data_IF_527969380275
#
_entry.id   IF_527969380275
#
_cell.length_a   1.000
_cell.length_b   1.000
_cell.length_c   1.000
_cell.angle_alpha   90.00
_cell.angle_beta   90.00
_cell.angle_gamma   90.00
#
_symmetry.space_group_name_H-M   'P 1'
#
loop_
_entity.id
_entity.type
_entity.pdbx_description
1 polymer ?
#
# COMPACT_ATOMS: atom_id res chain seq x y z
N UNK A 1 -28.92 -13.42 2.40
CA UNK A 1 -27.89 -14.24 3.00
C UNK A 1 -26.61 -13.52 2.21
N UNK A 2 -26.30 -13.59 1.25
CA UNK A 2 -25.32 -12.84 0.76
C UNK A 2 -24.92 -11.04 1.10
N UNK A 3 -25.98 -10.71 0.60
CA UNK A 3 -26.07 -9.46 0.20
C UNK A 3 -25.87 -8.85 2.47
N UNK A 4 -26.40 -9.40 3.17
CA UNK A 4 -26.92 -9.40 4.50
C UNK A 4 -24.84 -9.23 4.88
N UNK A 5 -24.71 -10.29 4.63
CA UNK A 5 -23.06 -10.94 5.08
C UNK A 5 -22.41 -9.73 4.88
N UNK A 6 -22.31 -9.60 3.31
CA UNK A 6 -21.75 -7.87 3.03
C UNK A 6 -21.71 -6.99 3.60
N UNK A 7 -22.89 -6.28 4.06
CA UNK A 7 -23.16 -5.28 4.95
C UNK A 7 -22.92 -5.35 6.59
N UNK A 8 -22.56 -6.51 6.82
CA UNK A 8 -22.33 -6.84 8.61
C UNK A 8 -20.95 -6.68 7.95
N UNK A 9 -19.74 -7.55 7.24
CA UNK A 9 -18.59 -7.11 6.88
C UNK A 9 -18.28 -5.27 6.34
N UNK A 10 -18.94 -4.60 5.43
CA UNK A 10 -18.94 -3.53 5.55
C UNK A 10 -19.27 -2.93 6.55
N UNK A 11 -19.94 -2.69 7.82
CA UNK A 11 -20.43 -2.47 8.20
C UNK A 11 -18.73 -2.40 9.85
N UNK A 12 -18.77 -3.57 10.13
CA UNK A 12 -17.89 -4.12 10.38
C UNK A 12 -16.39 -3.46 10.44
N UNK A 13 -15.76 -3.69 8.96
CA UNK A 13 -14.40 -2.82 9.00
C UNK A 13 -14.65 -1.47 8.78
N UNK A 14 -15.81 -0.87 8.64
CA UNK A 14 -16.04 0.68 9.06
C UNK A 14 -16.19 1.26 10.65
N UNK A 15 -16.01 -0.22 11.68
CA UNK A 15 -16.55 0.25 12.76
C UNK A 15 -17.76 1.38 13.24
N UNK A 16 -18.82 1.00 12.15
CA UNK A 16 -20.03 1.27 12.41
C UNK A 16 -20.95 0.84 13.02
N UNK A 17 -20.61 -0.21 13.37
CA UNK A 17 -21.29 -1.53 14.24
C UNK A 17 -21.00 -1.67 15.64
N UNK A 18 -19.59 -0.97 16.19
CA UNK A 18 -19.00 -0.31 17.34
C UNK A 18 -20.24 0.49 18.09
N UNK A 19 -20.26 -0.11 19.65
CA UNK A 19 -21.01 0.48 20.51
C UNK A 19 -21.01 2.15 20.35
N UNK A 20 -19.93 2.95 20.36
CA UNK A 20 -19.23 3.89 19.79
C UNK A 20 -18.64 4.16 18.90
N UNK A 21 -19.10 4.34 18.01
CA UNK A 21 -17.88 4.76 16.52
C UNK A 21 -17.37 5.88 16.27
N UNK A 22 -17.24 6.59 16.68
CA UNK A 22 -16.56 8.09 16.82
C UNK A 22 -15.67 7.62 17.68
N UNK A 23 -15.69 7.28 18.91
CA UNK A 23 -14.77 6.42 19.96
C UNK A 23 -13.50 5.47 19.46
N UNK A 24 -14.27 4.69 18.86
CA UNK A 24 -13.40 3.74 18.10
C UNK A 24 -12.54 4.19 16.70
N UNK A 25 -13.13 5.37 16.10
CA UNK A 25 -12.25 5.90 15.00
C UNK A 25 -11.02 6.50 15.71
N UNK A 26 -11.53 7.07 16.21
CA UNK A 26 -10.49 8.27 17.53
C UNK A 26 -9.38 7.61 17.99
N UNK A 27 -9.91 5.93 18.61
CA UNK A 27 -8.76 5.28 18.83
C UNK A 27 -7.61 4.72 17.02
N UNK A 28 -8.62 4.25 16.52
CA UNK A 28 -7.93 4.08 15.81
C UNK A 28 -7.27 4.84 15.03
N UNK A 29 -7.32 5.95 14.71
CA UNK A 29 -7.01 7.34 14.16
C UNK A 29 -5.05 7.44 14.85
N UNK A 30 -5.49 7.28 16.61
CA UNK A 30 -4.53 7.77 16.96
C UNK A 30 -3.28 6.20 16.79
N UNK A 31 -3.58 5.26 16.59
CA UNK A 31 -2.80 4.08 16.28
C UNK A 31 -2.06 3.88 15.22
N UNK A 32 -2.77 4.42 14.20
CA UNK A 32 -2.39 4.65 12.82
C UNK A 32 -0.81 6.13 12.94
N UNK A 33 -1.45 7.18 13.25
CA UNK A 33 -0.88 8.45 13.67
C UNK A 33 0.20 7.78 14.87
N UNK A 34 0.90 6.97 15.65
CA UNK A 34 1.35 6.66 16.20
C UNK A 34 2.42 5.73 15.07
N UNK A 35 1.72 5.01 14.44
CA UNK A 35 2.67 3.92 13.28
C UNK A 35 3.24 5.05 12.25
N UNK A 36 2.50 6.41 11.77
CA UNK A 36 3.52 7.06 10.94
C UNK A 36 4.61 7.49 11.69
N UNK A 37 4.52 8.09 12.93
CA UNK A 37 4.76 8.85 13.35
C UNK A 37 6.25 8.21 13.71
N UNK A 38 6.10 6.96 13.89
CA UNK A 38 7.55 6.00 14.46
C UNK A 38 8.29 5.84 12.68
N UNK A 39 7.81 5.49 11.75
CA UNK A 39 8.26 4.86 10.78
C UNK A 39 8.72 6.59 10.07
N UNK A 40 7.93 7.53 10.16
CA UNK A 40 8.58 8.69 9.78
C UNK A 40 9.88 9.45 10.54
N UNK A 41 10.12 8.61 12.39
CA UNK A 41 11.55 8.80 13.48
C UNK A 41 12.61 7.88 12.61
N UNK A 42 12.07 6.69 11.86
CA UNK A 42 13.42 5.90 11.47
C UNK A 42 14.14 6.27 10.44
N UNK A 43 13.21 6.61 9.35
CA UNK A 43 13.71 7.28 8.21
C UNK A 43 14.47 6.29 7.98
N UNK A 44 14.14 5.17 7.17
CA UNK A 44 14.48 3.78 6.54
C UNK A 44 14.78 4.78 5.09
N UNK A 45 16.10 3.80 4.27
CA UNK A 45 16.46 3.52 2.80
C UNK A 45 15.32 2.98 1.98
N UNK A 46 14.68 2.10 2.97
CA UNK A 46 14.37 1.02 2.51
C UNK A 46 13.67 -0.13 3.11
N UNK A 47 12.54 -1.00 2.58
CA UNK A 47 11.75 -1.66 2.79
C UNK A 47 12.32 -3.29 2.41
N UNK A 48 12.84 -4.22 2.99
CA UNK A 48 12.57 -5.54 2.84
C UNK A 48 11.44 -6.71 2.68
N UNK A 49 11.07 -6.71 1.95
CA UNK A 49 9.35 -7.76 2.31
C UNK A 49 9.85 -9.29 1.79
N UNK A 50 9.82 -9.92 2.73
CA UNK A 50 10.29 -11.30 2.08
C UNK A 50 9.40 -12.92 2.95
N UNK A 51 9.39 -13.70 2.23
CA UNK A 51 8.33 -14.68 2.76
C UNK A 51 8.69 -15.76 1.35
N UNK A 52 7.40 -16.62 1.40
CA UNK A 52 6.85 -17.77 0.56
C UNK A 52 6.75 -16.93 -1.16
N UNK A 53 7.58 -17.35 -1.92
CA UNK A 53 7.56 -16.60 -3.20
C UNK A 53 7.82 -15.11 -3.73
N UNK A 54 8.46 -14.60 -2.27
CA UNK A 54 8.65 -13.02 -2.15
C UNK A 54 10.02 -12.99 -1.90
N UNK A 55 11.06 -11.77 -2.27
CA UNK A 55 11.63 -11.02 -1.88
C UNK A 55 12.23 -9.91 -2.73
N UNK A 56 11.45 -8.86 -2.13
CA UNK A 56 11.26 -7.77 -2.52
C UNK A 56 12.10 -6.40 -1.79
N UNK A 57 13.22 -5.47 -2.43
CA UNK A 57 13.51 -4.65 -1.78
C UNK A 57 12.70 -3.38 -2.47
N UNK A 58 11.78 -2.41 -1.43
CA UNK A 58 11.55 -1.34 -2.06
C UNK A 58 12.81 -0.18 -1.52
N UNK A 59 13.10 0.50 -2.38
CA UNK A 59 13.69 1.82 -1.53
C UNK A 59 12.87 2.94 -1.87
N UNK A 60 12.86 3.68 -0.67
CA UNK A 60 12.17 4.93 -0.40
C UNK A 60 12.21 6.33 -1.16
N UNK A 61 11.53 6.93 -1.57
CA UNK A 61 11.71 8.33 -2.37
C UNK A 61 12.64 9.11 -0.72
N UNK A 62 13.23 10.03 -1.92
CA UNK A 62 14.28 11.34 -0.88
C UNK A 62 13.26 12.32 0.17
N UNK A 63 13.11 12.34 0.78
CA UNK A 63 12.35 12.74 1.96
C UNK A 63 10.87 12.63 1.73
N UNK A 64 10.41 11.27 1.91
CA UNK A 64 9.42 10.58 1.51
C UNK A 64 8.93 10.83 3.29
N UNK A 65 7.85 10.37 3.20
CA UNK A 65 6.70 11.02 4.67
C UNK A 65 5.96 9.86 4.53
N UNK A 66 5.81 8.99 5.71
CA UNK A 66 4.78 8.15 6.22
C UNK A 66 3.18 8.75 6.37
N UNK A 67 2.33 8.75 5.45
CA UNK A 67 0.54 9.17 5.69
C UNK A 67 -0.30 7.82 6.49
N UNK A 68 -0.87 8.11 6.24
CA UNK A 68 -2.15 7.20 7.29
C UNK A 68 -2.94 7.68 8.19
N UNK A 69 -4.49 6.96 8.34
CA UNK A 69 -5.94 8.07 9.02
C UNK A 69 -6.47 9.07 8.87
N UNK A 70 -6.57 9.71 9.83
CA UNK A 70 -7.07 10.90 9.46
C UNK A 70 -6.47 12.36 8.53
N UNK A 71 -6.84 12.95 7.79
CA UNK A 71 -6.11 14.25 7.57
C UNK A 71 -6.96 15.28 7.36
N UNK A 72 -6.27 16.84 7.23
CA UNK A 72 -7.07 18.36 7.57
C UNK A 72 -7.28 18.61 6.06
N UNK A 73 -8.29 18.85 5.70
CA UNK A 73 -8.80 19.50 4.53
C UNK A 73 -8.80 21.44 4.78
N UNK A 74 -8.72 21.12 3.45
CA UNK A 74 -8.40 22.80 3.17
C UNK A 74 -9.06 23.71 4.21
N UNK A 75 -10.35 23.56 4.24
CA UNK A 75 -10.77 24.38 4.81
C UNK A 75 -10.63 23.71 6.45
N UNK A 76 -9.92 23.37 7.62
CA UNK A 76 -9.34 23.29 8.68
C UNK A 76 -10.18 21.93 9.41
N UNK A 77 -11.07 20.98 8.20
CA UNK A 77 -11.84 19.93 8.82
C UNK A 77 -11.08 18.91 8.85
N UNK A 78 -10.71 18.34 10.22
CA UNK A 78 -10.06 16.96 9.96
C UNK A 78 -10.90 15.86 9.77
N UNK A 79 -11.03 14.92 8.88
CA UNK A 79 -11.49 13.95 8.49
C UNK A 79 -10.95 12.94 7.88
N UNK A 80 -11.39 11.52 7.87
CA UNK A 80 -11.04 10.34 7.27
C UNK A 80 -11.22 10.26 5.84
N UNK A 81 -10.34 10.71 4.99
CA UNK A 81 -10.53 10.98 3.58
C UNK A 81 -11.11 9.32 2.91
N UNK A 82 -11.13 7.99 3.45
CA UNK A 82 -11.08 7.14 3.20
C UNK A 82 -11.63 5.70 4.53
N UNK A 83 -13.34 5.58 4.07
CA UNK A 83 -13.51 4.38 5.00
C UNK A 83 -13.71 3.27 4.29
N UNK A 84 -13.51 1.66 4.72
CA UNK A 84 -12.14 1.76 5.94
C UNK A 84 -11.19 1.95 5.09
N UNK A 85 -10.25 2.36 6.49
CA UNK A 85 -8.63 2.40 6.14
C UNK A 85 -7.63 2.05 7.38
N UNK A 86 -6.89 0.98 7.39
CA UNK A 86 -6.02 0.24 8.04
C UNK A 86 -4.68 0.36 7.44
N UNK A 87 -4.19 1.24 6.65
CA UNK A 87 -2.98 1.58 5.86
C UNK A 87 -2.37 2.39 7.00
N UNK A 88 -1.19 2.53 6.76
CA UNK A 88 0.22 3.68 6.48
C UNK A 88 0.88 3.31 5.34
N UNK A 89 1.28 4.26 4.43
CA UNK A 89 1.72 4.43 3.43
C UNK A 89 2.40 5.35 2.53
N UNK A 90 3.26 5.11 1.83
CA UNK A 90 4.34 6.11 1.30
C UNK A 90 4.95 5.87 -0.53
N UNK A 91 5.83 6.88 -0.57
CA UNK A 91 6.28 6.88 -1.92
C UNK A 91 7.71 6.01 -1.88
N UNK A 92 7.54 4.86 -2.91
CA UNK A 92 9.03 4.63 -3.04
C UNK A 92 9.64 5.46 -4.30
N UNK A 93 11.00 5.05 -4.24
CA UNK A 93 11.85 5.58 -5.22
C UNK A 93 11.63 4.83 -6.52
N UNK A 94 11.24 5.64 -7.47
CA UNK A 94 10.67 4.51 -8.61
C UNK A 94 11.92 4.11 -9.57
N UNK A 95 13.35 4.19 -9.37
CA UNK A 95 14.43 3.41 -9.42
C UNK A 95 15.11 2.90 -8.41
N UNK A 96 14.46 2.62 -7.37
CA UNK A 96 15.09 1.98 -6.48
C UNK A 96 14.74 0.16 -5.86
N UNK A 97 13.67 -0.35 -6.81
CA UNK A 97 13.50 -1.67 -6.09
C UNK A 97 13.92 -2.78 -7.39
N UNK A 98 14.38 -3.61 -6.72
CA UNK A 98 14.88 -4.61 -6.97
C UNK A 98 14.00 -5.99 -6.32
N UNK A 99 13.66 -7.17 -7.10
CA UNK A 99 13.85 -8.61 -6.59
C UNK A 99 12.42 -9.09 -7.15
N UNK A 100 11.85 -9.90 -6.44
CA UNK A 100 10.75 -10.42 -6.84
C UNK A 100 9.33 -10.42 -6.09
N UNK A 101 8.22 -10.52 -6.70
CA UNK A 101 7.01 -10.68 -5.61
C UNK A 101 5.78 -10.89 -6.60
N UNK A 102 4.97 -11.72 -5.28
CA UNK A 102 3.83 -12.28 -5.45
C UNK A 102 2.78 -12.25 -5.07
N UNK A 103 1.53 -11.87 -6.01
CA UNK A 103 0.24 -10.90 -4.88
C UNK A 103 -0.30 -12.70 -4.19
N UNK A 104 -0.98 -11.95 -3.28
CA UNK A 104 -1.45 -12.87 -2.06
C UNK A 104 -2.62 -12.80 -2.27
N UNK A 105 -3.43 -12.03 -2.69
CA UNK A 105 -5.03 -12.01 -3.28
C UNK A 105 -5.51 -11.68 -4.47
N UNK A 106 -6.45 -11.71 -5.53
CA UNK A 106 -6.94 -11.14 -7.00
C UNK A 106 -7.12 -10.08 -6.55
N UNK A 107 -6.72 -9.32 -7.35
CA UNK A 107 -7.10 -7.69 -7.77
C UNK A 107 -8.21 -7.70 -9.12
N UNK A 108 -9.39 -7.02 -8.13
CA UNK A 108 -10.57 -6.59 -9.37
C UNK A 108 -10.08 -5.08 -9.72
N UNK A 109 -10.08 -5.33 -11.43
CA UNK A 109 -9.49 -4.03 -12.27
C UNK A 109 -10.58 -3.91 -13.58
N UNK A 110 -11.54 -2.96 -13.06
CA UNK A 110 -12.30 -2.37 -14.17
C UNK A 110 -13.30 -3.47 -14.56
N UNK A 111 -14.07 -4.36 -13.79
CA UNK A 111 -14.51 -5.44 -14.16
C UNK A 111 -13.95 -6.58 -14.40
N UNK A 112 -12.82 -6.57 -14.33
CA UNK A 112 -11.58 -8.18 -14.50
C UNK A 112 -11.09 -8.28 -13.33
N UNK A 113 -11.06 -9.47 -13.21
CA UNK A 113 -10.00 -10.30 -12.14
C UNK A 113 -8.78 -10.82 -12.39
N UNK A 114 -7.82 -9.89 -12.03
CA UNK A 114 -6.70 -10.10 -11.79
C UNK A 114 -6.21 -11.40 -10.94
N UNK A 115 -5.63 -12.89 -11.43
CA UNK A 115 -5.38 -13.03 -9.96
C UNK A 115 -3.71 -13.80 -10.48
N UNK A 116 -3.03 -14.39 -9.33
CA UNK A 116 -1.72 -14.79 -9.11
C UNK A 116 -0.34 -14.25 -9.98
N UNK A 117 -0.34 -13.02 -9.56
CA UNK A 117 0.43 -11.61 -10.36
C UNK A 117 1.68 -11.82 -10.10
N UNK A 118 2.51 -12.40 -10.58
CA UNK A 118 4.04 -12.67 -9.87
C UNK A 118 5.52 -11.31 -11.22
N UNK A 119 5.81 -10.30 -10.21
CA UNK A 119 6.43 -9.81 -11.22
C UNK A 119 8.17 -9.54 -10.65
N UNK A 120 8.93 -9.64 -11.15
CA UNK A 120 10.41 -9.23 -10.87
C UNK A 120 10.51 -7.51 -11.46
N UNK A 121 11.27 -6.82 -10.39
CA UNK A 121 11.33 -5.37 -10.28
C UNK A 121 13.27 -5.49 -10.99
N UNK A 122 13.54 -4.47 -11.56
CA UNK A 122 15.00 -4.70 -12.01
C UNK A 122 15.34 -2.98 -12.16
N UNK A 123 16.14 -2.35 -11.47
CA UNK A 123 16.12 -0.47 -11.60
C UNK A 123 14.98 0.04 -11.20
N UNK A 124 13.75 -0.42 -10.61
CA UNK A 124 12.65 0.10 -10.07
C UNK A 124 11.42 -0.45 -11.11
N UNK A 125 11.85 -1.30 -12.19
CA UNK A 125 11.33 -1.61 -13.32
C UNK A 125 10.60 -2.85 -13.66
N UNK A 126 9.81 -3.12 -13.69
CA UNK A 126 8.65 -4.69 -13.58
C UNK A 126 9.59 -5.03 -15.20
N UNK A 127 10.49 -6.12 -15.26
CA UNK A 127 11.16 -6.81 -16.81
C UNK A 127 10.49 -8.11 -16.55
N UNK A 128 10.23 -8.83 -15.59
CA UNK A 128 9.11 -9.88 -16.03
C UNK A 128 7.75 -9.99 -15.45
N UNK A 129 6.64 -10.33 -15.87
CA UNK A 129 5.53 -10.50 -15.47
C UNK A 129 4.83 -11.65 -15.87
N UNK A 130 3.82 -11.83 -14.96
CA UNK A 130 2.74 -13.19 -15.33
C UNK A 130 1.63 -13.15 -14.42
N UNK A 131 0.56 -13.46 -14.51
CA UNK A 131 -0.34 -13.74 -13.88
C UNK A 131 -0.95 -14.95 -14.10
N UNK A 132 -2.07 -15.73 -13.23
CA UNK A 132 -2.54 -16.98 -13.27
C UNK A 132 -4.11 -17.08 -14.34
N UNK A 133 -4.23 -15.40 -13.85
CA UNK A 133 -5.57 -15.09 -14.43
C UNK A 133 -5.50 -13.82 -14.95
N UNK A 134 -5.99 -13.17 -16.05
CA UNK A 134 -6.32 -11.65 -16.70
C UNK A 134 -4.51 -11.54 -17.22
N UNK A 135 -4.05 -12.06 -17.30
CA UNK A 135 -2.70 -11.42 -17.87
C UNK A 135 -2.35 -10.20 -19.11
N UNK A 136 -3.20 -10.13 -19.98
CA UNK A 136 -3.60 -10.25 -21.07
C UNK A 136 -3.82 -8.48 -20.60
N UNK A 137 -4.79 -8.25 -19.67
CA UNK A 137 -5.49 -7.30 -19.21
C UNK A 137 -4.05 -6.86 -18.43
N UNK A 138 -3.60 -7.22 -17.51
CA UNK A 138 -2.30 -6.45 -16.94
C UNK A 138 -1.43 -5.85 -17.63
N UNK A 139 -0.71 -6.67 -19.08
CA UNK A 139 -0.02 -6.34 -19.72
C UNK A 139 -0.16 -5.13 -20.36
N UNK A 140 -1.70 -4.90 -20.93
CA UNK A 140 -2.65 -3.81 -21.36
C UNK A 140 -2.41 -2.19 -20.27
N UNK A 141 -2.23 -2.75 -19.17
CA UNK A 141 -2.26 -1.80 -17.87
C UNK A 141 -0.90 -1.50 -17.87
N UNK A 142 0.11 -2.30 -17.95
CA UNK A 142 1.55 -2.13 -17.66
C UNK A 142 2.24 -1.17 -19.16
N UNK A 143 1.51 -1.27 -20.19
CA UNK A 143 2.29 -0.57 -21.23
C UNK A 143 0.81 0.92 -21.56
N UNK A 144 0.52 1.47 -20.44
CA UNK A 144 -0.28 2.47 -20.37
C UNK A 144 0.88 4.00 -20.72
N UNK A 145 1.90 3.73 -20.19
CA UNK A 145 2.90 4.58 -20.15
C UNK A 145 3.88 4.29 -19.39
N UNK A 146 5.20 4.86 -19.95
CA UNK A 146 6.56 4.54 -18.90
C UNK A 146 6.39 4.28 -17.53
N UNK A 147 5.62 4.91 -16.22
CA UNK A 147 5.79 5.26 -15.44
C UNK A 147 4.57 3.56 -14.86
N UNK A 148 3.81 3.04 -15.99
CA UNK A 148 2.97 1.96 -14.81
C UNK A 148 3.75 0.95 -15.01
N UNK A 149 5.34 0.65 -15.38
CA UNK A 149 5.62 -0.52 -15.34
C UNK A 149 6.44 -0.01 -13.36
N UNK A 150 6.54 1.06 -13.07
CA UNK A 150 7.35 1.32 -12.00
C UNK A 150 6.02 1.68 -10.61
N UNK A 151 6.49 1.30 -9.10
CA UNK A 151 5.74 2.04 -8.23
C UNK A 151 5.37 3.04 -7.78
N UNK A 152 4.45 3.70 -7.30
CA UNK A 152 4.02 5.12 -6.95
C UNK A 152 3.59 4.85 -5.64
N UNK A 153 3.22 3.47 -5.07
CA UNK A 153 3.11 3.30 -2.94
C UNK A 153 3.41 2.07 -2.52
N UNK A 154 3.98 2.18 -1.60
CA UNK A 154 4.17 1.37 -0.67
C UNK A 154 3.32 1.05 0.53
N UNK A 155 2.32 0.13 0.82
CA UNK A 155 1.47 0.22 2.34
C UNK A 155 1.83 -1.00 3.05
N UNK A 156 1.54 -0.54 4.55
CA UNK A 156 1.90 -1.52 4.96
C UNK A 156 0.15 -1.74 6.18
N UNK A 157 -0.18 -2.68 6.04
CA UNK A 157 -1.69 -2.86 6.59
C UNK A 157 -1.72 -4.65 7.19
N UNK A 158 -1.64 -4.88 8.54
CA UNK A 158 -1.45 -5.94 9.46
C UNK A 158 -2.43 -6.96 8.62
N UNK A 159 -1.82 -8.06 8.72
CA UNK A 159 -3.08 -9.42 8.70
C UNK A 159 -4.25 -9.89 9.20
N UNK A 160 -3.75 -9.20 10.61
CA UNK A 160 -5.16 -8.48 11.34
C UNK A 160 -6.07 -7.62 11.17
N UNK A 161 -6.47 -7.40 9.61
CA UNK A 161 -7.15 -6.19 9.81
C UNK A 161 -8.26 -6.47 9.72
N UNK A 162 -9.39 -5.98 9.97
CA UNK A 162 -11.02 -6.24 10.08
C UNK A 162 -11.30 -7.12 8.45
N UNK A 163 -10.57 -6.38 7.07
CA UNK A 163 -10.71 -6.66 6.23
C UNK A 163 -10.28 -8.35 5.66
N UNK A 164 -9.20 -8.74 5.84
CA UNK A 164 -8.53 -9.82 6.10
C UNK A 164 -9.27 -10.74 7.14
N UNK A 165 -9.69 -10.34 8.24
CA UNK A 165 -10.13 -11.85 9.29
C UNK A 165 -11.51 -11.56 8.19
N UNK A 166 -12.52 -10.76 7.46
CA UNK A 166 -13.78 -10.83 6.56
C UNK A 166 -13.50 -12.26 6.18
N UNK A 167 -12.35 -12.56 5.13
CA UNK A 167 -12.47 -13.26 4.45
C UNK A 167 -12.72 -13.35 3.08
N UNK A 168 -13.19 -12.26 2.86
CA UNK A 168 -14.45 -11.88 1.54
C UNK A 168 -13.24 -10.99 0.89
N UNK A 169 -13.50 -10.98 -0.37
CA UNK A 169 -13.11 -10.34 -1.71
C UNK A 169 -14.36 -9.47 -1.97
N UNK A 170 -14.10 -8.20 -1.99
CA UNK A 170 -15.23 -7.12 -1.94
C UNK A 170 -15.35 -6.93 -3.63
N UNK A 171 -14.62 -7.00 -4.25
CA UNK A 171 -14.00 -6.72 -5.16
C UNK A 171 -14.71 -4.93 -5.67
N UNK A 172 -13.74 -4.20 -4.60
CA UNK A 172 -14.01 -2.98 -4.77
C UNK A 172 -12.48 -3.02 -3.89
N UNK A 173 -11.15 -1.89 -4.82
CA UNK A 173 -9.84 -1.82 -4.85
C UNK A 173 -9.85 -0.84 -3.12
N UNK A 174 -10.50 -0.13 -2.74
CA UNK A 174 -10.74 0.50 -1.55
C UNK A 174 -10.84 -0.20 -0.38
N UNK A 175 -11.85 -1.58 -0.53
CA UNK A 175 -12.04 -1.99 0.33
C UNK A 175 -10.86 -3.76 0.41
N UNK A 176 -9.85 -3.76 -0.68
CA UNK A 176 -9.54 -4.91 -1.18
C UNK A 176 -8.17 -4.81 -0.66
N UNK A 177 -7.35 -3.03 -0.75
CA UNK A 177 -5.89 -3.22 -0.90
C UNK A 177 -6.33 -2.87 0.90
N UNK A 178 -6.94 -2.81 2.05
CA UNK A 178 -7.06 -2.84 3.08
C UNK A 178 -7.09 -4.27 3.52
N UNK A 179 -6.64 -4.99 3.08
CA UNK A 179 -6.85 -6.63 3.69
C UNK A 179 -5.13 -7.16 4.01
N UNK A 180 -4.14 -6.62 3.40
CA UNK A 180 -2.96 -6.75 3.64
C UNK A 180 -1.68 -5.43 3.23
N UNK A 181 -0.61 -5.45 3.18
CA UNK A 181 0.39 -4.51 2.97
C UNK A 181 0.25 -4.73 1.09
N UNK A 182 0.44 -3.72 0.89
CA UNK A 182 0.10 -3.74 -0.92
C UNK A 182 1.29 -2.89 -1.39
N UNK A 183 1.46 -2.69 -2.66
CA UNK A 183 2.18 -2.20 -3.73
C UNK A 183 1.04 -1.85 -5.08
N UNK A 184 1.28 0.15 -4.90
CA UNK A 184 0.73 0.41 -6.42
C UNK A 184 1.88 0.37 -7.40
N UNK A 185 1.14 0.20 -8.18
CA UNK A 185 1.84 0.46 -10.02
C UNK A 185 1.44 1.84 -9.93
N UNK A 186 2.08 2.92 -10.83
CA UNK A 186 2.00 3.67 -11.70
C UNK A 186 2.00 5.37 -10.44
N UNK A 187 0.89 5.83 -10.28
CA UNK A 187 1.79 7.61 -9.74
C UNK A 187 2.03 7.53 -8.85
N UNK A 188 2.84 8.00 -8.48
CA UNK A 188 3.16 8.14 -6.37
C UNK A 188 1.92 9.67 -5.86
N UNK A 189 1.88 9.57 -4.63
CA UNK A 189 1.22 11.11 -4.07
C UNK A 189 1.95 11.83 -3.73
N UNK A 190 2.06 13.38 -3.88
CA UNK A 190 3.03 14.11 -3.65
C UNK A 190 2.83 14.12 -1.91
N UNK A 191 1.58 14.30 -1.57
CA UNK A 191 1.71 14.33 -0.07
C UNK A 191 2.28 13.79 0.72
N UNK A 192 2.92 12.60 0.46
CA UNK A 192 3.81 11.44 0.75
C UNK A 192 5.86 12.24 0.45
N UNK A 193 5.65 13.45 0.48
CA UNK A 193 6.74 14.20 0.18
C UNK A 193 7.16 14.99 1.51
N UNK A 194 8.31 15.29 2.04
CA UNK A 194 8.19 16.31 3.11
C UNK A 194 8.14 18.17 2.40
N UNK A 195 7.22 18.64 2.52
CA UNK A 195 6.41 19.71 2.23
C UNK A 195 5.72 19.23 0.64
N UNK A 196 5.24 18.26 0.77
CA UNK A 196 4.73 17.67 -1.11
C UNK A 196 4.19 18.72 -1.63
N UNK A 197 2.91 19.36 -1.16
CA UNK A 197 2.42 20.31 -1.44
C UNK A 197 2.53 21.39 -2.02
N UNK A 198 3.99 21.90 -1.47
CA UNK A 198 4.45 23.23 -2.32
C UNK A 198 5.71 22.31 -3.19
N UNK A 199 5.82 21.41 -3.73
CA UNK A 199 6.74 20.82 -4.78
C UNK A 199 6.45 20.35 -6.13
N UNK A 200 6.65 20.97 -7.21
CA UNK A 200 6.89 21.19 -8.81
C UNK A 200 6.80 19.61 -9.26
N UNK A 201 6.49 18.99 -9.90
CA UNK A 201 6.17 17.38 -10.78
C UNK A 201 7.58 17.44 -11.11
N UNK A 202 8.26 18.07 -11.44
CA UNK A 202 10.32 17.43 -11.60
C UNK A 202 10.82 17.37 -10.07
N UNK A 203 10.53 18.65 -9.01
CA UNK A 203 11.16 18.21 -7.99
C UNK A 203 10.10 16.72 -7.52
N UNK A 204 9.30 16.60 -7.71
CA UNK A 204 8.53 15.10 -7.43
C UNK A 204 9.91 14.19 -7.87
N UNK A 205 9.72 14.44 -9.39
CA UNK A 205 10.70 13.43 -9.83
C UNK A 205 11.78 12.99 -9.51
N UNK A 206 12.25 13.99 -9.17
CA UNK A 206 13.76 14.65 -8.56
C UNK A 206 14.14 14.00 -7.41
N UNK A 207 12.72 13.92 -6.72
CA UNK A 207 13.32 13.16 -5.24
C UNK A 207 13.04 11.44 -5.41
N UNK A 208 12.94 10.77 -6.82
CA UNK A 208 12.41 9.75 -7.18
C UNK A 208 10.40 9.47 -7.18
N UNK A 209 10.07 9.96 -7.35
CA UNK A 209 8.41 10.37 -7.31
C UNK A 209 8.24 9.77 -8.62
N UNK A 210 7.42 8.82 -8.66
CA UNK A 210 6.93 8.20 -9.74
C UNK A 210 6.01 8.77 -10.66
N UNK A 211 5.70 9.24 -12.25
CA UNK A 211 4.64 9.75 -12.65
C UNK A 211 4.05 8.70 -13.54
N UNK A 212 3.05 8.41 -13.60
CA UNK A 212 1.99 7.82 -14.79
C UNK A 212 0.28 8.39 -14.62
N UNK A 213 -0.15 7.71 -15.66
CA UNK A 213 -1.72 7.77 -15.87
C UNK A 213 -2.47 6.91 -15.13
N UNK A 214 -1.55 5.79 -14.69
CA UNK A 214 -2.44 4.72 -13.61
C UNK A 214 -2.00 5.25 -12.16
N UNK A 215 -3.03 4.60 -11.26
CA UNK A 215 -2.24 4.01 -9.72
C UNK A 215 -3.23 2.69 -9.45
N UNK A 216 -2.54 1.37 -9.42
CA UNK A 216 -3.04 0.26 -9.21
C UNK A 216 -2.58 -0.31 -8.16
N UNK A 217 -3.46 -0.24 -6.75
CA UNK A 217 -3.32 -1.21 -5.65
C UNK A 217 -3.30 -2.81 -6.12
N UNK A 218 -2.57 -3.25 -5.26
CA UNK A 218 -2.59 -4.88 -5.34
C UNK A 218 -1.75 -5.58 -4.07
N UNK A 219 -2.55 -6.54 -3.49
CA UNK A 219 -1.85 -6.99 -2.09
C UNK A 219 -0.75 -8.17 -2.32
N UNK A 220 0.53 -8.21 -1.87
CA UNK A 220 1.62 -8.59 -1.36
C UNK A 220 1.35 -9.17 0.28
N UNK A 221 1.09 -8.86 1.56
CA UNK A 221 1.32 -9.28 2.18
C UNK A 221 0.48 -10.41 2.48
N UNK A 222 1.02 -10.97 3.44
CA UNK A 222 0.01 -12.32 4.00
C UNK A 222 0.98 -12.76 5.57
N UNK A 223 0.02 -13.48 6.73
CA UNK A 223 0.66 -14.17 7.49
C UNK A 223 1.55 -15.03 7.37
N UNK A 224 3.01 -14.67 6.56
CA UNK A 224 3.87 -15.40 6.42
C UNK A 224 4.68 -14.36 6.10
N UNK A 225 4.30 -12.92 5.29
CA UNK A 225 5.32 -12.16 5.11
C UNK A 225 5.85 -11.92 6.18
N UNK A 226 7.18 -11.80 6.45
CA UNK A 226 8.01 -10.74 6.87
C UNK A 226 8.61 -9.42 6.40
N UNK A 227 8.70 -8.19 7.44
CA UNK A 227 9.44 -6.68 6.41
C UNK A 227 10.40 -6.13 7.37
N UNK A 228 11.75 -5.88 7.20
CA UNK A 228 12.49 -5.10 7.69
C UNK A 228 12.71 -3.84 7.06
N UNK A 229 12.86 -2.84 7.73
CA UNK A 229 13.33 -1.46 6.85
C UNK A 229 14.60 -1.20 7.71
N UNK A 230 15.48 -0.98 6.29
CA UNK A 230 17.26 -0.97 6.04
C UNK A 230 17.56 0.71 6.74
N UNK A 231 17.68 1.13 7.42
CA UNK A 231 18.70 2.30 7.84
C UNK A 231 19.15 2.84 6.63
N UNK A 232 19.56 3.92 6.62
CA UNK A 232 20.61 4.96 5.56
C UNK A 232 21.98 3.98 6.27
N UNK A 233 22.35 3.16 6.99
CA UNK A 233 23.26 2.86 7.51
C UNK A 233 23.50 1.61 7.01
N UNK A 234 22.54 1.02 6.85
CA UNK A 234 22.59 -0.14 6.11
C UNK A 234 21.85 -1.10 7.34
N UNK A 235 21.48 -1.14 8.41
CA UNK A 235 21.18 -1.12 9.98
C UNK A 235 20.20 -2.05 9.41
N UNK A 236 19.25 -3.08 9.76
CA UNK A 236 17.81 -3.90 9.52
C UNK A 236 16.95 -3.64 11.21
N UNK A 237 15.71 -2.67 10.89
CA UNK A 237 14.87 -3.10 12.29
C UNK A 237 13.70 -3.89 11.56
N UNK A 238 13.28 -4.76 12.25
CA UNK A 238 12.00 -5.66 12.26
C UNK A 238 10.95 -4.25 12.07
N UNK A 239 9.83 -4.79 10.91
CA UNK A 239 8.58 -4.10 10.89
C UNK A 239 7.77 -4.94 11.40
N UNK A 240 7.97 -5.86 10.15
CA UNK A 240 6.73 -6.62 10.63
C UNK A 240 7.43 -7.66 10.75
N UNK A 241 6.53 -9.53 11.20
CA UNK A 241 6.35 -10.52 11.76
C UNK A 241 5.40 -11.19 11.41
N UNK A 242 5.17 -12.04 10.40
CA UNK A 242 4.24 -13.00 10.63
C UNK A 242 3.42 -12.16 9.62
N UNK A 243 3.10 -11.16 8.88
CA UNK A 243 2.08 -10.06 8.83
C UNK A 243 1.64 -9.13 9.81
N UNK A 244 2.07 -8.74 10.83
CA UNK A 244 1.76 -8.51 12.00
C UNK A 244 2.93 -7.50 12.22
N UNK A 245 2.60 -6.67 13.00
CA UNK A 245 3.91 -5.10 13.43
C UNK A 245 4.49 -6.00 14.35
N UNK A 246 5.70 -5.29 14.13
CA UNK A 246 7.16 -6.58 15.20
C UNK A 246 7.43 -5.63 17.21
#
# INVERSE_FOLDING_TARGET
MAVAKLAEAIFAASRVDADDPIAAWARHNATLAGRTEWLNGQNFAALRFFGPDTDLTVGLADGHEWQGGASTAKNGITCNPNIPTEEVFTTPHSRRVEGRVVSTKPLSYQGSLIDGIAVRFEEGRIVEMRARRGEEVLAKVLDTDDGARRLGEVALVPHSSPIAKSGLLFLNTLFDENAACHIALGQCYSKCFHEGAKLSPDQIAARGGNKSLIHIDWMIGSGTIDIDGIGQDGSRVPVFRKGEWA
#
